data_IF_915399856724
#
_entry.id   IF_915399856724
#
_cell.length_a   1.000
_cell.length_b   1.000
_cell.length_c   1.000
_cell.angle_alpha   90.00
_cell.angle_beta   90.00
_cell.angle_gamma   90.00
#
_symmetry.space_group_name_H-M   'P 1'
#
loop_
_entity.id
_entity.type
_entity.pdbx_description
1 polymer ?
#
# COMPACT_ATOMS: atom_id res chain seq x y z
N UNK A 1 -11.10 30.77 19.06
CA UNK A 1 -10.75 29.47 17.93
C UNK A 1 -10.65 28.47 18.04
N UNK A 2 -11.42 27.15 17.59
CA UNK A 2 -12.02 26.15 17.85
C UNK A 2 -11.63 25.39 16.82
N UNK A 3 -11.29 25.65 15.67
CA UNK A 3 -11.13 24.74 13.98
C UNK A 3 -10.30 23.78 13.94
N UNK A 4 -8.99 23.54 14.75
CA UNK A 4 -8.27 22.29 14.22
C UNK A 4 -8.89 20.93 14.82
N UNK A 5 -9.71 20.68 15.74
CA UNK A 5 -10.43 19.48 15.85
C UNK A 5 -11.22 18.73 14.92
N UNK A 6 -12.47 19.69 14.44
CA UNK A 6 -12.86 19.33 13.25
C UNK A 6 -12.24 18.71 11.89
N UNK A 7 -11.01 18.46 11.75
CA UNK A 7 -10.79 18.45 10.17
C UNK A 7 -9.67 17.19 10.86
N UNK A 8 -9.21 16.97 11.61
CA UNK A 8 -8.80 16.04 11.75
C UNK A 8 -10.07 14.69 12.02
N UNK A 9 -11.18 14.87 12.81
CA UNK A 9 -12.25 13.90 12.49
C UNK A 9 -12.73 13.64 11.01
N UNK A 10 -12.45 14.50 10.42
CA UNK A 10 -12.46 14.16 8.78
C UNK A 10 -11.35 13.50 7.74
N UNK A 11 -10.59 13.09 8.51
CA UNK A 11 -9.50 12.64 7.91
C UNK A 11 -9.34 11.03 8.75
N UNK A 12 -10.22 10.72 9.31
CA UNK A 12 -10.45 8.90 9.64
C UNK A 12 -10.29 8.02 8.70
N UNK A 13 -9.87 8.08 7.38
CA UNK A 13 -9.52 6.98 6.72
C UNK A 13 -7.94 7.26 6.46
N UNK A 14 -7.16 8.14 6.20
CA UNK A 14 -5.88 8.26 6.23
C UNK A 14 -5.30 8.35 7.82
N UNK A 15 -6.20 8.62 8.68
CA UNK A 15 -5.51 8.21 10.20
C UNK A 15 -5.70 6.83 10.33
N UNK A 16 -6.25 6.09 9.39
CA UNK A 16 -6.77 4.47 10.09
C UNK A 16 -5.47 3.94 9.05
N UNK A 17 -5.16 4.40 8.25
CA UNK A 17 -4.04 3.84 6.83
C UNK A 17 -2.72 4.04 7.87
N UNK A 18 -2.42 5.14 8.44
CA UNK A 18 -1.38 5.55 9.30
C UNK A 18 -1.13 4.50 11.12
N UNK A 19 -2.04 4.72 11.38
CA UNK A 19 -2.32 3.92 12.35
C UNK A 19 -1.89 2.65 12.07
N UNK A 20 -2.73 1.80 11.14
CA UNK A 20 -2.38 0.56 10.52
C UNK A 20 -0.99 0.12 10.15
N UNK A 21 -0.22 1.08 8.92
CA UNK A 21 1.52 1.03 8.70
C UNK A 21 1.93 1.22 10.48
N UNK A 22 1.47 1.93 10.79
CA UNK A 22 2.40 2.63 12.20
C UNK A 22 2.61 0.52 13.06
N UNK A 23 1.26 0.39 13.30
CA UNK A 23 0.75 -0.60 13.82
C UNK A 23 1.57 -2.36 13.21
N UNK A 24 1.40 -2.08 11.98
CA UNK A 24 2.28 -3.51 11.51
C UNK A 24 3.11 -3.48 10.75
N UNK A 25 3.97 -2.43 11.18
CA UNK A 25 4.89 -1.63 10.22
C UNK A 25 6.10 -3.13 9.98
N UNK A 26 6.37 -3.82 10.84
CA UNK A 26 7.16 -5.18 10.75
C UNK A 26 6.86 -6.21 9.15
N UNK A 27 5.03 -6.09 9.29
CA UNK A 27 4.44 -7.13 8.22
C UNK A 27 5.18 -6.03 7.08
N UNK A 28 4.23 -5.37 7.22
CA UNK A 28 4.29 -4.27 6.09
C UNK A 28 5.43 -3.84 5.09
N UNK A 29 6.94 -4.04 6.19
CA UNK A 29 7.98 -3.73 5.96
C UNK A 29 8.71 -5.27 4.77
N UNK A 30 8.19 -6.23 6.00
CA UNK A 30 8.68 -7.60 5.48
C UNK A 30 8.19 -8.31 4.15
N UNK A 31 6.99 -7.88 3.79
CA UNK A 31 6.34 -8.01 2.29
C UNK A 31 6.70 -6.99 1.39
N UNK A 32 7.18 -6.00 2.00
CA UNK A 32 7.37 -4.81 0.99
C UNK A 32 9.09 -4.84 0.62
N UNK A 33 9.71 -5.43 1.60
CA UNK A 33 11.05 -6.05 1.47
C UNK A 33 11.00 -7.10 0.60
N UNK A 34 10.48 -8.34 0.21
CA UNK A 34 10.52 -9.43 -0.83
C UNK A 34 9.90 -8.78 -1.90
N UNK A 35 9.04 -7.60 -2.07
CA UNK A 35 8.95 -7.11 -3.23
C UNK A 35 10.17 -6.21 -4.05
N UNK A 36 10.79 -5.61 -3.37
CA UNK A 36 11.85 -4.59 -3.32
C UNK A 36 12.79 -5.55 -3.84
N UNK A 37 13.20 -6.58 -3.38
CA UNK A 37 13.99 -6.96 -3.83
C UNK A 37 14.50 -7.71 -4.84
N UNK A 38 12.63 -8.57 -5.07
CA UNK A 38 12.40 -8.81 -5.91
C UNK A 38 12.51 -8.08 -7.52
N UNK A 39 11.78 -7.08 -7.03
CA UNK A 39 11.81 -5.85 -8.41
C UNK A 39 13.33 -5.70 -8.33
N UNK A 40 14.61 -5.67 -7.73
CA UNK A 40 16.08 -5.46 -7.62
C UNK A 40 16.26 -6.41 -8.67
N UNK A 41 16.37 -7.67 -8.31
CA UNK A 41 16.50 -8.85 -8.93
C UNK A 41 15.87 -9.03 -10.90
N UNK A 42 14.91 -8.21 -11.21
CA UNK A 42 14.09 -8.43 -12.16
C UNK A 42 14.65 -7.12 -13.05
N UNK A 43 15.50 -6.24 -12.34
CA UNK A 43 16.08 -5.25 -13.43
C UNK A 43 17.53 -5.50 -13.45
N UNK A 44 18.00 -6.05 -13.29
CA UNK A 44 19.32 -6.86 -13.44
C UNK A 44 20.26 -6.53 -12.40
N UNK A 45 20.06 -5.89 -10.79
CA UNK A 45 20.73 -5.70 -10.11
C UNK A 45 21.71 -6.40 -9.87
N UNK A 46 21.44 -7.92 -9.71
CA UNK A 46 22.18 -8.69 -9.56
C UNK A 46 23.15 -9.60 -10.64
N UNK A 47 22.60 -9.26 -12.17
CA UNK A 47 23.25 -9.49 -13.42
C UNK A 47 22.05 -10.03 -14.30
N UNK A 48 22.36 -10.49 -15.28
CA UNK A 48 21.37 -10.84 -16.45
C UNK A 48 20.43 -12.17 -15.54
N UNK A 49 19.35 -12.28 -15.76
CA UNK A 49 18.50 -13.61 -15.28
C UNK A 49 17.94 -13.08 -16.78
N UNK A 50 17.38 -14.93 -16.45
CA UNK A 50 16.81 -15.97 -17.39
C UNK A 50 15.30 -15.32 -17.73
N UNK A 51 14.39 -15.24 -18.88
CA UNK A 51 13.46 -14.77 -18.90
C UNK A 51 12.22 -15.79 -17.87
N UNK A 52 12.31 -17.43 -17.31
CA UNK A 52 12.12 -17.64 -16.61
C UNK A 52 12.17 -17.64 -15.18
N UNK A 53 13.01 -16.79 -14.77
CA UNK A 53 13.37 -15.68 -13.73
C UNK A 53 12.80 -15.04 -13.41
N UNK A 54 13.07 -14.29 -14.55
CA UNK A 54 11.65 -12.70 -14.21
C UNK A 54 10.54 -13.23 -14.00
N UNK A 55 9.75 -14.05 -15.10
CA UNK A 55 8.29 -14.65 -14.37
C UNK A 55 8.20 -15.40 -12.86
N UNK A 56 8.84 -15.86 -12.81
CA UNK A 56 8.55 -16.28 -11.11
C UNK A 56 9.07 -15.34 -10.26
N UNK A 57 9.55 -14.30 -10.08
CA UNK A 57 9.42 -13.03 -9.50
C UNK A 57 8.74 -12.15 -10.03
N UNK A 58 8.23 -11.80 -10.52
CA UNK A 58 7.27 -11.31 -11.02
C UNK A 58 5.53 -11.84 -10.22
N UNK A 59 5.81 -13.22 -10.29
CA UNK A 59 4.83 -13.93 -9.24
C UNK A 59 4.92 -14.17 -8.16
N UNK A 60 6.19 -13.87 -7.38
CA UNK A 60 6.57 -13.61 -6.11
C UNK A 60 6.10 -11.97 -5.72
N UNK A 61 6.59 -11.10 -6.49
CA UNK A 61 6.42 -9.79 -6.09
C UNK A 61 5.17 -9.51 -5.95
N UNK A 62 4.31 -9.63 -6.82
CA UNK A 62 2.84 -9.22 -6.74
C UNK A 62 1.52 -10.16 -5.86
N UNK A 63 2.98 -11.58 -5.62
CA UNK A 63 1.48 -12.41 -4.17
C UNK A 63 2.22 -11.80 -2.97
N UNK A 64 3.25 -11.18 -2.96
CA UNK A 64 3.34 -10.31 -1.79
C UNK A 64 2.68 -9.14 -1.61
N UNK A 65 2.32 -8.52 -2.57
CA UNK A 65 1.46 -6.97 -2.74
C UNK A 65 -0.04 -7.38 -2.36
N UNK A 66 -0.47 -8.61 -3.16
CA UNK A 66 -1.55 -9.48 -3.23
C UNK A 66 -2.11 -9.70 -1.37
N UNK A 67 -0.98 -10.39 -1.08
CA UNK A 67 -1.11 -10.72 0.42
C UNK A 67 -1.05 -9.44 1.79
N UNK A 68 0.11 -8.49 1.17
CA UNK A 68 -0.15 -7.24 2.40
C UNK A 68 -2.07 -7.06 1.99
N UNK A 69 -2.18 -6.60 0.63
CA UNK A 69 -3.05 -6.20 0.26
C UNK A 69 -4.44 -6.94 0.77
N UNK A 70 -4.81 -8.38 1.21
CA UNK A 70 -5.53 -9.42 1.61
C UNK A 70 -4.95 -8.86 3.29
N UNK A 71 -4.32 -8.99 3.54
CA UNK A 71 -3.82 -8.87 5.69
C UNK A 71 -4.75 -7.38 5.47
N UNK A 72 -4.75 -6.05 5.30
CA UNK A 72 -4.97 -5.07 5.03
C UNK A 72 -6.96 -4.94 5.26
N UNK A 73 -7.11 -5.59 4.32
CA UNK A 73 -8.37 -5.61 4.18
C UNK A 73 -8.99 -6.31 4.61
N UNK A 74 -8.84 -7.34 5.36
CA UNK A 74 -9.17 -8.83 6.69
C UNK A 74 -8.06 -7.54 7.92
N UNK A 75 -8.02 -6.65 7.99
CA UNK A 75 -7.89 -5.98 9.25
C UNK A 75 -6.73 -6.68 10.19
N UNK A 76 -5.64 -6.90 9.57
CA UNK A 76 -4.28 -7.54 10.25
C UNK A 76 -4.59 -9.20 10.23
N UNK A 77 -5.64 -9.97 9.17
CA UNK A 77 -5.97 -11.18 9.22
C UNK A 77 -5.93 -11.53 7.57
N UNK A 78 -5.55 -12.11 7.31
CA UNK A 78 -5.46 -12.77 5.77
C UNK A 78 -6.84 -13.09 5.01
N UNK A 79 -6.98 -14.46 5.99
CA UNK A 79 -8.11 -15.65 6.04
C UNK A 79 -9.77 -14.46 6.02
N UNK A 80 -9.61 -13.71 6.98
CA UNK A 80 -10.10 -12.66 6.61
C UNK A 80 -10.73 -11.91 5.94
N UNK A 81 -9.60 -11.46 5.38
CA UNK A 81 -9.46 -10.89 4.04
C UNK A 81 -10.07 -11.42 2.67
N UNK A 82 -9.82 -12.56 2.61
CA UNK A 82 -9.86 -13.16 1.55
C UNK A 82 -11.39 -13.87 1.51
N UNK A 83 -11.80 -14.22 2.67
CA UNK A 83 -13.67 -14.20 2.86
C UNK A 83 -14.18 -13.27 2.10
N UNK A 84 -13.93 -11.93 2.91
CA UNK A 84 -14.19 -10.45 2.49
C UNK A 84 -13.99 -10.10 1.05
N UNK A 85 -12.73 -10.79 0.17
CA UNK A 85 -12.69 -10.32 -1.20
C UNK A 85 -13.90 -11.88 -1.70
N UNK A 86 -13.77 -12.50 -1.58
CA UNK A 86 -14.61 -14.02 -1.92
C UNK A 86 -16.26 -13.84 -1.89
N UNK A 87 -16.39 -12.79 -0.72
CA UNK A 87 -17.75 -12.33 -1.12
C UNK A 87 -18.64 -11.55 -1.72
N UNK A 88 -17.39 -10.62 -2.16
CA UNK A 88 -17.76 -9.55 -3.18
C UNK A 88 -18.27 -10.11 -4.52
N UNK A 89 -17.70 -11.44 -4.83
CA UNK A 89 -17.50 -12.32 -6.12
C UNK A 89 -18.80 -13.10 -5.84
N UNK A 90 -18.80 -13.54 -4.63
CA UNK A 90 -19.60 -14.92 -4.81
C UNK A 90 -21.78 -14.73 -4.63
N UNK A 91 -21.74 -13.62 -3.62
CA UNK A 91 -23.02 -13.42 -2.53
C UNK A 91 -23.74 -12.05 -3.96
N UNK A 92 -24.12 -12.22 -5.30
CA UNK A 92 -24.96 -11.20 -5.96
C UNK A 92 -25.49 -10.34 -5.52
N UNK A 93 -26.57 -10.91 -4.64
CA UNK A 93 -27.67 -9.95 -4.25
C UNK A 93 -26.82 -9.13 -2.96
N UNK A 94 -26.21 -9.50 -1.99
CA UNK A 94 -25.44 -8.76 -1.06
C UNK A 94 -24.71 -7.52 -1.58
N UNK A 95 -24.26 -7.78 -3.24
CA UNK A 95 -23.30 -6.64 -3.87
C UNK A 95 -23.96 -5.54 -4.73
N UNK A 96 -24.96 -5.87 -4.60
CA UNK A 96 -26.29 -4.09 -5.33
C UNK A 96 -26.44 -3.93 -4.04
N UNK A 97 -26.82 -4.11 -2.91
CA UNK A 97 -26.91 -3.50 -1.51
C UNK A 97 -25.29 -2.82 -0.97
N UNK A 98 -23.83 -3.39 -1.14
CA UNK A 98 -23.02 -3.19 -0.54
C UNK A 98 -22.72 -1.67 -1.63
N UNK A 99 -23.25 -2.07 -2.94
CA UNK A 99 -22.59 -0.83 -3.94
C UNK A 99 -23.40 0.58 -4.12
N UNK A 100 -24.81 0.22 -3.34
CA UNK A 100 -25.77 1.26 -2.96
C UNK A 100 -25.59 1.65 -1.54
N UNK A 101 -24.61 1.38 -0.85
CA UNK A 101 -23.93 2.04 0.10
C UNK A 101 -22.86 2.78 -0.14
N UNK A 102 -21.80 2.39 -0.73
CA UNK A 102 -20.51 2.98 -1.26
C UNK A 102 -21.16 4.15 -1.78
N UNK A 103 -21.84 3.83 -2.87
CA UNK A 103 -22.60 5.10 -3.74
C UNK A 103 -22.88 6.40 -3.09
N UNK A 104 -23.88 5.82 -2.15
CA UNK A 104 -24.21 6.85 -0.77
C UNK A 104 -22.84 7.55 0.03
N UNK A 105 -22.70 6.50 0.32
CA UNK A 105 -21.37 7.07 1.42
C UNK A 105 -20.49 7.71 0.80
N UNK A 106 -20.30 7.86 -0.61
CA UNK A 106 -19.25 8.07 -1.73
C UNK A 106 -19.50 9.70 -1.99
N UNK A 107 -21.38 9.81 -1.94
CA UNK A 107 -22.08 11.16 -2.45
C UNK A 107 -22.02 12.25 -1.19
N UNK A 108 -22.70 11.42 0.05
CA UNK A 108 -22.54 11.82 1.37
C UNK A 108 -21.44 12.12 1.83
N UNK A 109 -20.30 12.17 1.82
CA UNK A 109 -18.98 12.31 2.10
C UNK A 109 -17.71 12.61 1.34
N UNK A 110 -18.04 13.10 0.21
CA UNK A 110 -17.78 13.60 -0.50
C UNK A 110 -16.00 13.96 -0.23
N UNK A 111 -16.28 15.06 -0.02
CA UNK A 111 -15.44 16.57 0.99
C UNK A 111 -14.52 15.65 1.49
N UNK A 112 -15.20 15.11 2.24
CA UNK A 112 -14.01 14.15 3.60
C UNK A 112 -13.68 12.92 2.72
N UNK A 113 -13.73 12.14 2.13
CA UNK A 113 -13.00 11.56 0.87
C UNK A 113 -11.69 12.79 0.56
N UNK A 114 -11.90 13.73 -0.45
CA UNK A 114 -11.48 14.45 -0.84
C UNK A 114 -10.05 14.97 -0.14
N UNK A 115 -10.26 15.29 1.19
CA UNK A 115 -9.07 15.86 1.97
C UNK A 115 -8.61 14.39 2.49
N UNK A 116 -9.28 12.90 2.54
CA UNK A 116 -8.17 12.38 2.75
C UNK A 116 -7.02 11.74 1.59
N UNK A 117 -7.94 11.67 0.31
CA UNK A 117 -7.17 11.92 -0.71
C UNK A 117 -6.27 12.96 -1.02
N UNK A 118 -6.28 13.69 -0.86
CA UNK A 118 -5.30 15.21 -0.76
C UNK A 118 -4.44 14.81 -0.25
N UNK A 119 -4.45 14.58 1.21
CA UNK A 119 -3.55 14.40 2.21
C UNK A 119 -2.73 12.93 2.28
N UNK A 120 -3.49 12.18 1.77
CA UNK A 120 -2.55 10.66 1.06
C UNK A 120 -1.77 11.20 0.02
N UNK A 121 -2.30 11.83 -0.99
CA UNK A 121 -1.29 12.18 -2.07
C UNK A 121 0.20 13.28 -1.45
N UNK A 122 -0.19 14.15 -0.30
CA UNK A 122 0.66 14.89 -0.41
C UNK A 122 1.68 14.32 0.38
N UNK A 123 1.56 13.31 1.51
CA UNK A 123 2.47 12.26 1.53
C UNK A 123 2.93 11.53 1.23
N UNK A 124 2.16 10.76 -0.40
CA UNK A 124 2.64 10.16 -1.22
C UNK A 124 3.85 11.07 -2.34
N UNK A 125 3.95 12.12 -2.19
CA UNK A 125 4.52 13.52 -3.05
C UNK A 125 5.60 13.42 -2.04
N UNK A 126 5.77 13.50 -0.76
CA UNK A 126 6.57 13.72 -0.16
C UNK A 126 7.67 12.16 -0.17
N UNK A 127 7.06 11.36 0.29
CA UNK A 127 7.66 9.91 -0.11
C UNK A 127 8.38 9.93 -1.13
N UNK A 128 7.84 10.23 -2.30
CA UNK A 128 8.41 10.10 -3.94
C UNK A 128 9.66 11.44 -4.02
N UNK A 129 9.49 12.11 -3.53
CA UNK A 129 10.26 13.37 -3.77
C UNK A 129 11.87 12.76 -2.90
N UNK A 130 11.61 12.30 -1.07
CA UNK A 130 12.99 11.79 -0.66
C UNK A 130 13.58 10.65 -1.65
N UNK A 131 12.94 9.82 -2.17
CA UNK A 131 13.07 8.96 -2.60
C UNK A 131 14.40 8.87 -3.51
N UNK A 132 13.68 10.03 -4.45
CA UNK A 132 14.38 10.88 -5.44
C UNK A 132 15.88 11.60 -5.31
N UNK A 133 15.50 12.63 -4.46
CA UNK A 133 16.84 12.61 -3.46
C UNK A 133 17.40 12.02 -3.22
N UNK A 134 17.19 11.11 -2.51
CA UNK A 134 18.18 9.90 -1.94
C UNK A 134 18.91 8.90 -3.07
N UNK A 135 18.33 8.90 -4.39
CA UNK A 135 18.80 8.42 -5.55
C UNK A 135 19.56 8.87 -6.05
N UNK A 136 19.37 10.17 -6.32
CA UNK A 136 20.03 11.32 -7.20
C UNK A 136 21.07 12.41 -6.16
N UNK A 137 20.77 13.16 -5.36
CA UNK A 137 21.66 13.35 -4.55
C UNK A 137 22.79 12.77 -4.00
N UNK A 138 22.02 11.66 -3.24
CA UNK A 138 23.63 11.04 -2.55
C UNK A 138 24.40 10.24 -3.08
N UNK A 139 24.43 10.20 -4.35
CA UNK A 139 25.17 9.51 -4.99
C UNK A 139 25.35 7.70 -4.93
N UNK A 140 24.12 6.96 -3.73
CA UNK A 140 24.12 5.89 -3.20
C UNK A 140 24.17 5.01 -4.66
N UNK A 141 23.29 4.94 -5.76
CA UNK A 141 23.64 4.59 -6.75
C UNK A 141 25.03 3.83 -7.17
N UNK A 142 25.87 5.27 -7.21
CA UNK A 142 27.31 5.19 -7.71
C UNK A 142 28.36 4.58 -6.22
N UNK A 143 27.72 4.91 -5.39
CA UNK A 143 28.48 3.66 -4.26
C UNK A 143 28.10 2.01 -4.19
N UNK A 144 26.81 1.82 -4.56
CA UNK A 144 26.56 0.41 -4.33
C UNK A 144 26.87 -0.10 -5.22
N UNK A 145 27.28 0.63 -6.51
CA UNK A 145 28.40 0.05 -7.64
C UNK A 145 29.47 -0.19 -7.57
N UNK A 146 30.20 0.79 -7.24
CA UNK A 146 31.54 0.86 -6.78
C UNK A 146 31.85 -0.23 -5.63
N UNK A 147 30.75 -0.53 -4.74
CA UNK A 147 31.21 -1.61 -3.61
C UNK A 147 30.71 -3.09 -4.08
N UNK A 148 30.39 -3.27 -5.38
CA UNK A 148 29.94 -4.31 -5.61
C UNK A 148 28.91 -4.79 -5.21
N UNK A 149 27.84 -4.21 -5.04
CA UNK A 149 26.48 -4.52 -4.64
C UNK A 149 25.45 -4.81 -5.45
N UNK A 150 25.74 -3.34 -6.58
CA UNK A 150 24.84 -3.84 -7.47
C UNK A 150 25.63 -3.81 -9.03
N UNK A 151 25.27 -4.87 -10.06
CA UNK A 151 25.98 -5.02 -11.02
C UNK A 151 25.78 -3.71 -11.88
N UNK A 152 27.17 -3.86 -12.70
CA UNK A 152 27.55 -2.55 -13.97
C UNK A 152 26.42 -2.07 -14.89
N UNK A 153 25.67 -3.31 -15.16
CA UNK A 153 24.55 -3.11 -16.08
C UNK A 153 23.22 -2.53 -15.59
N UNK A 154 23.32 -2.36 -13.77
CA UNK A 154 22.06 -2.07 -13.40
C UNK A 154 21.66 -0.67 -13.60
N UNK A 155 20.53 -0.27 -13.74
CA UNK A 155 19.91 1.12 -13.87
C UNK A 155 19.65 1.57 -12.06
N UNK A 156 19.49 3.06 -12.40
CA UNK A 156 19.31 3.76 -11.19
C UNK A 156 18.22 3.30 -10.82
N UNK A 157 16.72 3.20 -11.82
CA UNK A 157 15.50 2.65 -11.25
C UNK A 157 15.36 1.46 -10.55
N UNK A 158 16.73 0.80 -10.85
CA UNK A 158 16.72 -0.28 -9.20
C UNK A 158 16.55 0.44 -7.96
N UNK A 159 17.14 1.20 -7.27
CA UNK A 159 17.52 1.46 -6.60
C UNK A 159 15.97 2.09 -6.10
N UNK A 160 15.55 3.47 -7.18
CA UNK A 160 14.38 3.71 -7.00
C UNK A 160 13.23 3.02 -6.83
N UNK A 161 12.85 1.89 -7.44
CA UNK A 161 12.00 0.76 -7.18
C UNK A 161 12.31 0.11 -6.17
N UNK A 162 12.61 0.17 -5.33
CA UNK A 162 13.83 -0.59 -4.14
C UNK A 162 12.55 0.23 -2.96
N UNK A 163 13.26 1.48 -2.82
CA UNK A 163 12.72 1.79 -1.94
C UNK A 163 10.87 2.67 -2.10
N UNK A 164 10.61 2.76 -3.53
CA UNK A 164 9.32 2.75 -3.62
C UNK A 164 8.21 1.16 -3.17
N UNK A 165 8.96 0.28 -3.41
CA UNK A 165 8.27 -0.52 -2.97
C UNK A 165 8.21 -1.40 -1.57
N UNK A 166 9.25 -0.53 -1.04
CA UNK A 166 9.21 -0.47 1.03
C UNK A 166 8.33 0.46 1.20
N UNK A 167 7.95 1.60 0.54
CA UNK A 167 7.23 2.73 1.09
C UNK A 167 6.68 3.13 0.54
N UNK A 168 6.40 4.11 -0.58
CA UNK A 168 5.07 4.57 -1.29
C UNK A 168 3.77 3.44 -1.40
N UNK A 169 4.61 2.12 -1.80
CA UNK A 169 3.79 1.09 -2.40
C UNK A 169 2.88 0.21 -1.43
N UNK A 170 3.00 -0.07 -0.70
CA UNK A 170 2.59 -0.46 0.63
C UNK A 170 1.64 0.36 1.04
N UNK A 171 1.90 1.63 1.07
CA UNK A 171 1.15 2.80 1.63
C UNK A 171 0.05 2.45 1.28
N UNK A 172 0.30 2.59 -0.36
CA UNK A 172 -1.20 2.96 -1.38
C UNK A 172 -1.81 1.82 -1.53
N UNK A 173 -1.36 0.93 -1.15
CA UNK A 173 -2.26 -0.44 -0.72
C UNK A 173 -2.80 -0.40 0.30
N UNK A 174 -2.17 0.22 1.70
CA UNK A 174 -2.74 0.34 3.05
C UNK A 174 -4.31 0.93 2.54
N UNK A 175 -3.81 2.48 2.50
CA UNK A 175 -4.71 3.63 2.12
C UNK A 175 -6.07 3.47 0.77
N UNK A 176 -5.57 2.05 0.00
CA UNK A 176 -6.65 1.74 -0.75
C UNK A 176 -7.26 0.86 -0.18
N UNK A 177 -7.00 -0.31 0.73
CA UNK A 177 -8.00 -0.91 1.42
C UNK A 177 -8.86 -0.57 2.39
N UNK A 178 -8.16 0.46 3.24
CA UNK A 178 -8.64 1.19 4.26
C UNK A 178 -9.87 1.88 3.52
N UNK A 179 -9.66 2.93 2.72
CA UNK A 179 -10.24 3.27 1.76
C UNK A 179 -11.72 2.43 1.14
N UNK A 180 -11.49 1.27 0.95
CA UNK A 180 -12.62 0.37 0.45
C UNK A 180 -13.61 -0.05 1.52
N UNK A 181 -12.89 -0.47 2.75
CA UNK A 181 -13.55 -0.35 4.20
C UNK A 181 -14.54 0.42 4.31
N UNK A 182 -13.93 1.55 4.45
CA UNK A 182 -14.41 3.09 4.95
C UNK A 182 -16.02 3.47 3.61
N UNK A 183 -15.52 3.54 2.59
CA UNK A 183 -17.16 3.39 1.67
C UNK A 183 -18.01 2.30 2.10
N UNK A 184 -17.31 1.16 2.74
CA UNK A 184 -18.82 0.42 2.61
C UNK A 184 -18.94 -0.21 4.20
N UNK A 185 -18.57 1.17 4.75
CA UNK A 185 -19.26 1.49 6.40
C UNK A 185 -18.41 0.47 7.04
N UNK A 186 -17.43 -0.26 6.75
CA UNK A 186 -16.71 -1.66 7.63
C UNK A 186 -15.48 -1.03 8.41
N UNK A 187 -15.27 -0.10 8.27
CA UNK A 187 -14.23 0.79 9.28
C UNK A 187 -14.74 1.38 10.54
N UNK A 188 -15.66 1.73 10.44
CA UNK A 188 -16.28 2.23 11.86
C UNK A 188 -16.27 1.14 13.06
N UNK A 189 -17.14 0.05 12.51
CA UNK A 189 -17.39 -1.51 13.15
C UNK A 189 -15.76 -2.20 13.82
N UNK A 190 -14.47 -1.50 13.08
CA UNK A 190 -13.40 -1.69 13.53
C UNK A 190 -12.95 -1.27 14.50
N UNK A 191 -13.23 0.58 14.39
CA UNK A 191 -12.83 1.30 15.45
C UNK A 191 -13.58 1.02 16.82
N UNK A 192 -14.78 0.51 16.86
CA UNK A 192 -15.83 0.27 18.13
C UNK A 192 -15.25 -1.25 18.24
N UNK A 193 -14.28 -2.06 18.32
CA UNK A 193 -14.14 -3.21 19.03
C UNK A 193 -14.74 -4.22 18.54
N UNK A 194 -16.09 -4.14 17.52
CA UNK A 194 -16.31 -5.12 17.18
C UNK A 194 -15.78 -6.20 16.27
N UNK A 195 -14.66 -7.03 16.91
CA UNK A 195 -14.14 -8.27 15.81
C UNK A 195 -15.39 -8.84 15.41
N UNK A 196 -15.18 -8.24 13.72
CA UNK A 196 -15.74 -9.58 13.12
C UNK A 196 -15.78 -11.29 13.40
N UNK A 197 -16.82 -11.05 14.04
CA UNK A 197 -17.01 -12.91 13.98
C UNK A 197 -17.44 -13.28 12.81
#
# INVERSE_FOLDING_TARGET
>A
MNHPLRLFEKLDCFHSAVNFFRKHFLIVLGLGLIAALGRVIQLGGFGEISSGVTIILEVVVESARVLLFLYVIGLANVKAGFVRIKKIFTHKADRRAQWSIALRNLRTQWFTLLLNFIMFSLVAWLLNYLIDQLAYETCLYLTLRENGILNDTSSEWTILLFFKNLSVIPFTLIFEAMFLLFITNKLGKYKNGYALK
#
